data_IF_539233065987
#
_entry.id   IF_539233065987
#
_cell.length_a   1.000
_cell.length_b   1.000
_cell.length_c   1.000
_cell.angle_alpha   90.00
_cell.angle_beta   90.00
_cell.angle_gamma   90.00
#
_symmetry.space_group_name_H-M   'P 1'
#
loop_
_entity.id
_entity.type
_entity.pdbx_description
1 polymer ?
#
# COMPACT_ATOMS: atom_id res chain seq x y z
N UNK A 1 65.20 33.57 -36.78
CA UNK A 1 63.89 33.37 -36.82
C UNK A 1 63.18 32.17 -35.75
N UNK A 2 62.30 32.65 -35.22
CA UNK A 2 60.99 31.99 -34.36
C UNK A 2 60.06 31.64 -34.50
N UNK A 3 60.16 30.66 -34.26
CA UNK A 3 58.36 29.56 -34.30
C UNK A 3 58.31 29.27 -32.63
N UNK A 4 57.06 30.12 -32.62
CA UNK A 4 56.24 30.09 -31.19
C UNK A 4 55.46 28.34 -31.78
N UNK A 5 54.98 27.06 -31.32
CA UNK A 5 53.95 26.43 -31.49
C UNK A 5 53.34 26.49 -30.23
N UNK A 6 51.98 26.74 -31.03
CA UNK A 6 50.59 26.59 -29.75
C UNK A 6 50.34 25.72 -28.77
N UNK A 7 49.53 25.74 -27.94
CA UNK A 7 49.25 25.09 -26.28
C UNK A 7 48.39 24.05 -27.25
N UNK A 8 48.10 22.97 -26.65
CA UNK A 8 46.83 22.44 -26.77
C UNK A 8 46.90 21.61 -25.89
N UNK A 9 45.95 22.01 -25.06
CA UNK A 9 44.61 21.86 -23.75
C UNK A 9 43.36 20.57 -23.94
N UNK A 10 44.26 19.58 -23.89
CA UNK A 10 43.18 18.50 -24.31
C UNK A 10 42.29 18.26 -22.84
N UNK A 11 40.74 18.92 -22.76
CA UNK A 11 39.96 18.48 -22.02
C UNK A 11 39.72 16.97 -21.94
N UNK A 12 39.53 16.55 -21.23
CA UNK A 12 39.01 14.97 -21.10
C UNK A 12 37.91 15.28 -20.37
N UNK A 13 36.69 15.54 -21.37
CA UNK A 13 35.17 15.49 -20.55
C UNK A 13 35.51 14.13 -20.69
N UNK A 14 35.12 13.24 -18.94
CA UNK A 14 34.54 12.78 -18.32
C UNK A 14 33.10 12.74 -18.25
N UNK A 15 32.58 12.57 -19.19
CA UNK A 15 30.66 12.58 -19.20
C UNK A 15 30.45 11.20 -18.43
N UNK A 16 29.77 11.46 -17.05
CA UNK A 16 29.18 10.79 -16.32
C UNK A 16 27.89 9.89 -17.48
N UNK A 17 28.43 8.65 -17.47
CA UNK A 17 26.87 7.87 -18.03
C UNK A 17 26.27 7.76 -16.65
N UNK A 18 25.21 8.23 -16.25
CA UNK A 18 24.26 7.85 -15.43
C UNK A 18 23.62 7.39 -16.40
N UNK A 19 22.95 6.05 -16.44
CA UNK A 19 22.35 4.94 -16.74
C UNK A 19 20.80 5.34 -16.65
N UNK A 20 20.18 6.41 -17.54
CA UNK A 20 18.65 6.43 -17.65
C UNK A 20 18.24 4.74 -17.80
N UNK A 21 17.77 4.50 -16.28
CA UNK A 21 16.85 3.23 -16.45
C UNK A 21 15.72 3.20 -17.16
N UNK A 22 15.63 3.02 -17.82
CA UNK A 22 14.26 3.04 -18.83
C UNK A 22 12.89 2.65 -17.47
N UNK A 23 12.16 3.37 -18.21
CA UNK A 23 10.64 3.92 -17.08
C UNK A 23 10.17 2.23 -17.03
N UNK A 24 9.49 1.53 -17.68
CA UNK A 24 9.23 -0.18 -17.46
C UNK A 24 9.98 -0.43 -16.17
N UNK A 25 11.84 -0.58 -16.42
CA UNK A 25 12.27 -0.86 -15.71
C UNK A 25 12.46 -0.84 -14.08
N UNK A 26 12.49 0.52 -13.84
CA UNK A 26 12.05 1.41 -12.20
C UNK A 26 11.05 0.77 -11.47
N UNK A 27 10.13 0.84 -12.26
CA UNK A 27 8.32 0.49 -11.91
C UNK A 27 8.71 -1.13 -11.06
N UNK A 28 8.90 -1.77 -12.33
CA UNK A 28 9.41 -3.22 -12.01
C UNK A 28 10.25 -3.75 -10.40
N UNK A 29 11.33 -2.76 -10.53
CA UNK A 29 12.44 -2.51 -9.45
C UNK A 29 11.74 -2.56 -8.06
N UNK A 30 10.69 -1.17 -8.35
CA UNK A 30 10.15 -0.85 -7.12
C UNK A 30 9.13 -1.83 -6.78
N UNK A 31 8.80 -2.26 -7.48
CA UNK A 31 7.37 -3.73 -6.96
C UNK A 31 8.36 -4.93 -6.30
N UNK A 32 9.21 -5.06 -6.81
CA UNK A 32 9.98 -6.25 -6.18
C UNK A 32 10.72 -5.64 -4.79
N UNK A 33 11.07 -4.28 -4.42
CA UNK A 33 11.66 -3.91 -3.33
C UNK A 33 10.54 -3.11 -2.55
N UNK A 34 9.51 -3.22 -2.98
CA UNK A 34 8.65 -2.31 -1.84
C UNK A 34 7.08 -3.60 -1.65
N UNK A 35 6.58 -4.43 -2.60
CA UNK A 35 5.92 -4.60 -2.43
C UNK A 35 5.77 -6.20 -1.79
N UNK A 36 5.65 -6.64 -0.72
CA UNK A 36 5.33 -8.38 -0.42
C UNK A 36 4.42 -9.04 -0.97
N UNK A 37 5.21 -10.32 -1.55
CA UNK A 37 5.19 -11.06 -2.41
C UNK A 37 3.59 -12.20 -1.70
N UNK A 38 2.68 -12.65 -2.57
CA UNK A 38 1.70 -14.07 -2.26
C UNK A 38 2.49 -14.86 -1.19
N UNK A 39 2.24 -15.47 -0.35
CA UNK A 39 2.79 -16.35 0.60
C UNK A 39 3.46 -15.94 1.41
N UNK A 40 4.47 -14.68 1.04
CA UNK A 40 5.66 -14.78 1.66
C UNK A 40 5.40 -14.32 2.80
N UNK A 41 6.27 -15.11 3.71
CA UNK A 41 6.41 -15.17 5.39
C UNK A 41 6.98 -13.75 5.88
N UNK A 42 6.05 -13.58 7.45
CA UNK A 42 5.79 -12.10 7.71
C UNK A 42 6.62 -12.40 8.99
N UNK A 43 7.15 -11.19 10.01
CA UNK A 43 7.81 -11.10 11.03
C UNK A 43 6.97 -11.64 12.64
N UNK A 44 5.41 -11.54 12.09
CA UNK A 44 4.43 -11.78 12.89
C UNK A 44 3.82 -13.43 12.53
N UNK A 45 4.55 -14.42 11.44
CA UNK A 45 4.20 -15.74 11.52
C UNK A 45 2.99 -16.26 10.58
N UNK A 46 2.49 -15.13 10.04
CA UNK A 46 0.98 -14.88 8.99
C UNK A 46 1.59 -14.91 7.70
N UNK A 47 1.74 -15.76 6.91
CA UNK A 47 2.21 -14.98 5.51
C UNK A 47 1.04 -14.11 5.22
N UNK A 48 1.85 -13.42 3.89
CA UNK A 48 0.65 -12.68 3.30
C UNK A 48 -0.20 -13.01 2.13
N UNK A 49 -1.39 -12.71 2.60
CA UNK A 49 -2.23 -13.20 1.27
C UNK A 49 -3.86 -12.55 1.98
N UNK A 50 -4.07 -12.09 0.68
CA UNK A 50 -5.40 -11.58 0.82
C UNK A 50 -6.65 -12.62 1.64
N UNK A 51 -6.66 -13.52 1.63
CA UNK A 51 -7.59 -14.31 2.59
C UNK A 51 -7.37 -13.88 4.03
N UNK A 52 -6.19 -13.58 4.13
CA UNK A 52 -6.11 -12.85 6.35
C UNK A 52 -6.92 -11.99 6.22
N UNK A 53 -7.57 -11.39 4.88
CA UNK A 53 -7.76 -9.87 5.21
C UNK A 53 -9.11 -10.00 6.21
N UNK A 54 -10.61 -11.26 6.00
CA UNK A 54 -11.27 -10.96 6.61
C UNK A 54 -10.84 -11.14 8.36
N UNK A 55 -9.97 -12.53 8.14
CA UNK A 55 -9.47 -12.19 10.09
C UNK A 55 -8.69 -11.28 10.69
N UNK A 56 -8.03 -10.22 9.91
CA UNK A 56 -7.61 -9.36 10.51
C UNK A 56 -8.35 -8.51 10.73
N UNK A 57 -9.84 -7.96 9.75
CA UNK A 57 -11.33 -7.37 9.96
C UNK A 57 -11.60 -7.55 11.06
N UNK A 58 -11.98 -9.12 11.58
CA UNK A 58 -13.10 -9.35 12.35
C UNK A 58 -11.80 -9.40 14.02
N UNK A 59 -10.67 -9.49 14.24
CA UNK A 59 -10.23 -8.99 15.09
C UNK A 59 -10.29 -7.23 15.71
N UNK A 60 -10.44 -6.17 14.69
CA UNK A 60 -10.80 -5.22 15.22
C UNK A 60 -12.29 -5.20 15.74
N UNK A 61 -13.19 -5.99 15.63
CA UNK A 61 -14.19 -6.26 16.64
C UNK A 61 -14.28 -6.85 17.54
N UNK A 62 -13.45 -8.19 17.75
CA UNK A 62 -13.23 -9.23 18.90
C UNK A 62 -12.16 -8.61 19.82
N UNK A 63 -10.74 -7.98 19.49
CA UNK A 63 -10.11 -7.78 20.38
C UNK A 63 -10.31 -6.69 21.03
N UNK A 64 -10.06 -6.50 22.10
CA UNK A 64 -10.50 -5.13 23.52
C UNK A 64 -8.90 -4.79 23.88
N UNK A 65 -8.46 -3.78 23.88
CA UNK A 65 -7.20 -2.74 23.63
C UNK A 65 -7.58 -2.37 25.77
N UNK A 66 -6.09 -2.78 26.59
CA UNK A 66 -6.25 -1.41 27.81
C UNK A 66 -5.68 -0.54 27.58
N UNK A 67 -5.95 0.64 27.96
CA UNK A 67 -4.96 1.74 28.18
C UNK A 67 -3.73 1.89 26.98
N UNK A 68 -3.00 1.04 27.97
CA UNK A 68 -1.78 1.02 27.68
C UNK A 68 -1.42 0.59 26.15
N UNK A 69 -2.47 -0.85 25.73
CA UNK A 69 -2.49 -1.30 24.52
C UNK A 69 -3.04 -0.35 23.65
N UNK A 70 -4.19 0.30 24.09
CA UNK A 70 -4.44 2.14 23.17
C UNK A 70 -3.64 2.73 22.77
N UNK A 71 -3.02 3.31 24.17
CA UNK A 71 -1.82 3.85 23.97
C UNK A 71 -1.11 3.49 22.60
N UNK A 72 -0.08 2.88 22.33
CA UNK A 72 0.56 1.89 21.71
C UNK A 72 0.16 2.39 20.44
N UNK A 73 -1.58 1.66 19.83
CA UNK A 73 -1.88 1.53 18.98
C UNK A 73 -2.32 2.44 18.29
N UNK A 74 -2.68 3.61 18.89
CA UNK A 74 -2.76 4.85 18.42
C UNK A 74 -1.68 5.34 17.63
N UNK A 75 -0.51 5.67 18.55
CA UNK A 75 1.13 6.03 18.42
C UNK A 75 1.18 5.32 16.95
N UNK A 76 0.90 4.06 16.70
CA UNK A 76 1.75 3.64 15.50
C UNK A 76 1.29 3.93 14.44
N UNK A 77 -0.30 3.64 14.28
CA UNK A 77 -1.47 3.86 13.61
C UNK A 77 -1.79 5.80 13.08
N UNK A 78 -1.54 6.43 14.14
CA UNK A 78 -1.85 7.93 13.84
C UNK A 78 -1.23 8.61 12.53
N UNK A 79 0.41 7.87 12.17
CA UNK A 79 0.97 8.93 11.08
C UNK A 79 1.23 7.50 9.74
N UNK A 80 0.39 6.77 10.04
CA UNK A 80 0.34 5.77 8.31
C UNK A 80 -1.17 6.26 8.00
N UNK A 81 -1.19 7.05 6.54
CA UNK A 81 -2.02 7.50 5.83
C UNK A 81 -2.62 6.18 5.34
N UNK A 82 -3.62 6.44 4.93
CA UNK A 82 -4.71 5.40 4.74
C UNK A 82 -4.72 5.66 3.26
N UNK A 83 -4.27 4.49 2.57
CA UNK A 83 -3.78 4.09 1.25
C UNK A 83 -5.34 4.73 0.18
N UNK A 84 -6.28 4.47 0.57
CA UNK A 84 -7.82 4.93 -0.07
C UNK A 84 -8.50 6.05 -0.46
N UNK A 85 -7.62 7.36 0.39
CA UNK A 85 -7.67 8.68 0.22
C UNK A 85 -6.38 10.16 0.46
N UNK A 86 -5.71 9.09 1.57
CA UNK A 86 -4.46 9.36 1.49
C UNK A 86 -4.45 11.07 2.53
N UNK A 87 -5.70 11.45 2.79
CA UNK A 87 -6.01 13.12 3.83
C UNK A 87 -5.96 12.46 5.10
N UNK A 88 -6.06 11.55 5.44
CA UNK A 88 -6.70 10.78 7.20
C UNK A 88 -5.60 9.86 7.31
N UNK A 89 -5.35 9.40 8.29
CA UNK A 89 -4.64 7.98 8.53
C UNK A 89 -5.44 7.60 9.03
N UNK A 90 -4.82 6.07 9.06
CA UNK A 90 -5.70 4.61 9.03
C UNK A 90 -6.52 4.63 10.11
N UNK A 91 -5.60 4.84 11.28
CA UNK A 91 -6.53 5.02 12.96
C UNK A 91 -7.72 5.97 12.80
N UNK A 92 -7.87 7.08 11.94
CA UNK A 92 -8.95 8.02 11.90
C UNK A 92 -9.40 7.90 10.62
N UNK A 93 -9.62 7.15 9.51
CA UNK A 93 -9.81 7.39 8.14
C UNK A 93 -11.93 8.01 7.67
N UNK A 94 -11.53 8.99 6.91
CA UNK A 94 -12.75 9.84 6.34
C UNK A 94 -14.03 9.07 6.54
N UNK A 95 -14.11 7.61 6.40
CA UNK A 95 -15.59 7.01 6.54
C UNK A 95 -15.94 7.19 7.63
N UNK A 96 -15.04 6.86 9.07
CA UNK A 96 -15.71 6.92 10.17
C UNK A 96 -16.02 8.16 10.85
N UNK A 97 -16.01 9.18 10.18
CA UNK A 97 -16.99 10.74 10.37
C UNK A 97 -18.23 10.36 9.82
N UNK A 98 -18.57 9.22 9.42
CA UNK A 98 -20.42 8.79 8.89
C UNK A 98 -20.79 7.37 9.69
N UNK A 99 -19.79 7.07 10.55
CA UNK A 99 -20.44 5.78 11.14
C UNK A 99 -19.58 4.70 10.31
N UNK A 100 -18.67 4.60 9.74
CA UNK A 100 -18.68 3.54 8.62
C UNK A 100 -16.97 3.27 8.50
N UNK A 101 -16.85 2.43 8.53
CA UNK A 101 -15.29 1.84 8.45
C UNK A 101 -14.99 0.96 7.21
N UNK A 102 -14.14 1.25 6.19
CA UNK A 102 -14.01 0.21 4.94
C UNK A 102 -13.23 -1.15 5.43
N UNK A 103 -13.12 -2.45 5.00
CA UNK A 103 -11.99 -3.26 5.22
C UNK A 103 -10.97 -3.30 5.18
N UNK A 104 -10.34 -2.15 4.22
CA UNK A 104 -8.45 -1.89 4.25
C UNK A 104 -8.49 -1.37 5.45
N UNK A 105 -8.95 -0.33 5.47
CA UNK A 105 -9.06 0.04 7.34
C UNK A 105 -8.71 -1.02 8.40
N UNK A 106 -10.19 -1.58 8.48
CA UNK A 106 -10.31 -2.73 9.29
C UNK A 106 -9.50 -3.44 9.52
N UNK A 107 -9.11 -3.95 8.13
CA UNK A 107 -7.81 -5.27 8.85
C UNK A 107 -6.74 -4.49 9.10
N UNK A 108 -6.40 -3.49 8.68
CA UNK A 108 -5.01 -3.11 9.07
C UNK A 108 -5.27 -2.35 10.57
N UNK A 109 -6.21 -2.00 11.29
CA UNK A 109 -6.62 -1.85 12.53
C UNK A 109 -6.74 -3.03 13.21
N UNK A 110 -7.22 -4.34 12.98
CA UNK A 110 -7.45 -5.19 13.75
C UNK A 110 -5.91 -6.18 13.58
N UNK A 111 -5.65 -5.89 12.89
CA UNK A 111 -3.90 -6.32 12.57
C UNK A 111 -3.30 -6.19 14.02
N UNK A 112 -3.26 -4.89 13.98
CA UNK A 112 -2.54 -3.87 15.05
C UNK A 112 -3.03 -4.36 16.16
N UNK A 113 -4.33 -4.63 16.61
CA UNK A 113 -4.85 -5.09 17.86
C UNK A 113 -4.08 -6.26 18.43
N UNK A 114 -4.18 -7.44 17.16
CA UNK A 114 -3.46 -8.63 17.33
C UNK A 114 -2.09 -8.66 17.52
N UNK A 115 -1.37 -7.80 17.27
CA UNK A 115 0.08 -7.84 17.41
C UNK A 115 0.39 -7.19 18.34
N UNK A 116 -0.54 -6.20 19.23
CA UNK A 116 0.18 -5.70 20.38
C UNK A 116 -0.11 -6.70 21.44
N UNK A 117 -1.87 -7.37 21.61
CA UNK A 117 -1.91 -7.98 22.41
C UNK A 117 -1.66 -9.62 22.61
N UNK A 118 -0.97 -10.23 21.07
CA UNK A 118 -1.31 -11.37 21.46
C UNK A 118 0.81 -11.66 20.62
N UNK A 119 1.25 -10.46 20.41
CA UNK A 119 2.59 -10.85 19.99
C UNK A 119 3.24 -9.75 20.92
N UNK A 120 2.88 -8.70 21.74
CA UNK A 120 4.00 -7.67 22.59
C UNK A 120 4.15 -7.01 21.59
N UNK A 121 3.72 -6.62 20.14
CA UNK A 121 4.76 -5.81 19.37
C UNK A 121 4.38 -4.27 20.05
N UNK A 122 5.83 -3.20 19.86
CA UNK A 122 5.75 -2.23 20.43
C UNK A 122 5.00 -1.02 19.48
N UNK A 123 4.82 0.17 19.47
CA UNK A 123 4.43 0.74 18.30
C UNK A 123 5.42 1.07 17.39
N UNK A 124 6.48 1.21 17.44
CA UNK A 124 7.54 0.97 15.96
C UNK A 124 7.22 -0.72 15.17
N UNK A 125 7.00 -1.45 15.67
CA UNK A 125 7.16 -2.94 15.09
C UNK A 125 5.97 -2.89 14.73
N UNK A 126 4.79 -2.36 15.04
CA UNK A 126 3.14 -2.40 14.81
C UNK A 126 3.02 -1.41 13.63
N UNK A 127 3.63 -0.49 13.44
CA UNK A 127 3.62 0.59 12.36
C UNK A 127 4.19 -0.38 11.12
N UNK A 128 5.69 -0.69 11.27
CA UNK A 128 6.15 -1.62 10.25
C UNK A 128 4.99 -2.51 9.63
N UNK A 129 4.82 -3.46 10.54
CA UNK A 129 4.40 -4.85 9.91
C UNK A 129 2.52 -3.76 9.30
N UNK A 130 1.86 -3.19 9.89
CA UNK A 130 1.18 -2.49 9.14
C UNK A 130 1.30 -1.94 7.70
N UNK A 131 2.78 -1.08 7.54
CA UNK A 131 2.53 -0.99 6.38
C UNK A 131 3.32 -1.91 5.52
N UNK A 132 3.75 -3.04 5.99
CA UNK A 132 3.91 -4.30 4.74
C UNK A 132 2.43 -4.68 4.42
N UNK A 133 1.95 -4.74 5.38
CA UNK A 133 0.04 -4.90 5.35
C UNK A 133 -0.50 -4.88 4.14
N UNK A 134 -0.53 -2.90 4.03
CA UNK A 134 -1.09 -2.19 3.23
C UNK A 134 -0.31 -1.93 2.29
N UNK A 135 1.32 -1.94 2.14
CA UNK A 135 1.89 -2.61 0.69
C UNK A 135 1.31 -3.63 -0.31
N UNK A 136 1.09 -4.80 0.34
CA UNK A 136 0.54 -6.00 -0.13
C UNK A 136 -0.86 -5.31 -0.94
N UNK A 137 -1.43 -4.92 0.03
CA UNK A 137 -3.31 -4.40 -0.28
C UNK A 137 -3.42 -3.36 -1.17
N UNK A 138 -2.46 -2.64 -1.35
CA UNK A 138 -2.60 -1.47 -2.18
C UNK A 138 -1.29 -1.06 -3.06
N UNK A 139 -1.27 -2.00 -3.79
CA UNK A 139 0.69 -2.27 -4.38
C UNK A 139 0.92 -0.73 -4.99
N UNK A 140 -0.06 -0.54 -5.54
CA UNK A 140 0.12 0.74 -7.03
C UNK A 140 0.23 2.05 -5.93
N UNK A 141 -0.46 2.52 -5.09
CA UNK A 141 -0.57 3.57 -4.14
C UNK A 141 0.75 3.67 -3.49
N UNK A 142 1.52 2.51 -3.09
CA UNK A 142 2.85 2.73 -2.58
C UNK A 142 4.03 3.02 -3.37
N UNK A 143 3.69 2.70 -4.94
CA UNK A 143 4.86 2.33 -6.14
C UNK A 143 4.82 4.08 -6.05
N UNK A 144 3.62 4.74 -6.26
CA UNK A 144 3.32 5.90 -6.87
C UNK A 144 3.75 6.55 -5.81
N UNK A 145 3.79 6.58 -4.41
CA UNK A 145 4.18 7.46 -3.54
C UNK A 145 5.52 7.38 -3.84
N UNK A 146 6.22 6.06 -3.84
CA UNK A 146 7.84 5.86 -4.49
C UNK A 146 8.59 6.63 -5.54
N UNK A 147 7.82 7.05 -6.02
CA UNK A 147 8.26 7.50 -7.70
C UNK A 147 8.06 8.85 -7.29
N UNK A 148 6.83 9.68 -6.35
CA UNK A 148 6.69 10.89 -6.20
C UNK A 148 7.98 12.02 -5.31
N UNK A 149 8.19 10.88 -4.37
CA UNK A 149 9.15 10.98 -3.41
C UNK A 149 10.58 10.96 -4.27
N UNK A 150 10.63 10.33 -5.70
CA UNK A 150 12.10 10.53 -6.58
C UNK A 150 12.02 11.68 -7.47
N UNK A 151 10.74 12.59 -6.93
CA UNK A 151 10.34 13.51 -7.89
C UNK A 151 9.90 13.16 -9.61
N UNK A 152 9.70 11.93 -9.63
CA UNK A 152 8.96 11.55 -11.02
C UNK A 152 7.26 11.68 -10.97
N UNK A 153 6.92 11.49 -12.11
CA UNK A 153 5.47 11.54 -12.22
C UNK A 153 4.66 9.91 -12.53
N UNK A 154 3.94 9.55 -11.61
CA UNK A 154 3.50 8.11 -11.33
C UNK A 154 2.65 7.54 -12.85
N UNK A 155 2.21 9.06 -13.10
CA UNK A 155 1.73 8.60 -14.90
C UNK A 155 2.76 8.48 -15.76
N UNK A 156 3.83 8.70 -15.89
CA UNK A 156 4.81 8.40 -16.73
C UNK A 156 5.14 6.84 -16.58
N UNK A 157 4.93 6.02 -15.47
CA UNK A 157 4.73 4.90 -15.37
C UNK A 157 3.82 3.85 -15.78
N UNK A 158 2.49 4.95 -16.34
CA UNK A 158 1.28 3.25 -16.11
C UNK A 158 0.63 3.70 -15.43
N UNK A 159 0.81 4.24 -13.84
CA UNK A 159 0.20 4.48 -12.59
C UNK A 159 -1.00 5.81 -12.67
N UNK A 160 -2.18 5.82 -13.18
CA UNK A 160 -2.77 6.42 -13.63
C UNK A 160 -3.24 7.28 -12.26
N UNK A 161 -3.37 8.24 -11.90
CA UNK A 161 -4.07 8.39 -10.37
C UNK A 161 -5.12 7.88 -9.73
N UNK A 162 -6.27 7.44 -10.78
CA UNK A 162 -7.00 6.71 -10.18
C UNK A 162 -6.67 5.23 -9.91
N UNK A 163 -5.49 5.20 -10.34
CA UNK A 163 -4.99 3.34 -10.20
C UNK A 163 -4.39 3.14 -9.15
N UNK A 164 -3.70 4.53 -8.66
CA UNK A 164 -2.53 4.83 -7.40
C UNK A 164 -3.47 5.14 -6.09
N UNK A 165 -4.63 6.48 -6.61
CA UNK A 165 -4.94 6.51 -5.09
C UNK A 165 -6.65 6.83 -5.26
N UNK A 166 -6.79 7.10 -4.05
CA UNK A 166 -8.70 7.88 -4.37
C UNK A 166 -9.34 6.92 -4.66
N UNK A 167 -9.51 5.60 -3.87
CA UNK A 167 -9.96 4.17 -4.09
C UNK A 167 -11.88 4.83 -3.69
N UNK A 168 -11.68 5.45 -2.56
CA UNK A 168 -12.10 6.99 -2.21
C UNK A 168 -13.27 7.77 -2.75
N UNK A 169 -12.31 8.30 -3.06
CA UNK A 169 -13.13 9.40 -4.25
C UNK A 169 -13.44 9.01 -5.66
N UNK A 170 -13.14 7.80 -5.92
CA UNK A 170 -13.65 6.83 -7.31
C UNK A 170 -14.96 6.06 -7.41
N UNK A 171 -15.44 6.05 -5.95
CA UNK A 171 -16.47 5.35 -5.23
C UNK A 171 -16.21 4.14 -5.04
N UNK A 172 -15.02 3.73 -5.25
CA UNK A 172 -14.45 2.05 -5.06
C UNK A 172 -14.16 1.65 -3.76
N UNK A 173 -15.62 2.02 -2.71
CA UNK A 173 -15.10 1.40 -1.42
C UNK A 173 -16.10 0.20 -1.19
N UNK A 174 -16.72 -0.10 -1.94
CA UNK A 174 -17.54 -1.49 -2.06
C UNK A 174 -16.70 -2.15 -2.98
N UNK A 175 -15.91 -2.21 -3.57
CA UNK A 175 -15.35 -2.78 -4.68
C UNK A 175 -14.10 -3.58 -4.13
N UNK A 176 -13.58 -4.87 -4.46
CA UNK A 176 -12.74 -6.27 -3.98
C UNK A 176 -10.89 -5.43 -4.20
N UNK A 177 -10.76 -5.98 -2.89
CA UNK A 177 -9.35 -5.71 -2.44
C UNK A 177 -8.19 -5.87 -3.68
N UNK A 178 -8.53 -6.64 -4.51
CA UNK A 178 -7.52 -7.00 -5.43
C UNK A 178 -7.43 -6.26 -6.57
N UNK A 179 -8.88 -5.36 -6.92
CA UNK A 179 -9.49 -4.80 -7.88
C UNK A 179 -8.70 -3.60 -7.65
N UNK A 180 -7.85 -3.05 -6.63
CA UNK A 180 -7.57 -1.95 -6.04
C UNK A 180 -8.80 -1.01 -5.28
N UNK A 181 -9.66 -1.85 -4.62
CA UNK A 181 -10.61 -1.74 -3.91
C UNK A 181 -10.74 -1.47 -2.44
N UNK A 182 -11.80 -1.01 -1.79
CA UNK A 182 -11.36 -0.88 -0.36
C UNK A 182 -12.19 -1.93 0.61
N UNK A 183 -12.09 -3.15 -0.52
CA UNK A 183 -12.88 -4.15 0.04
C UNK A 183 -14.53 -4.24 0.88
N UNK A 184 -15.33 -3.35 0.54
CA UNK A 184 -16.38 -3.11 1.29
C UNK A 184 -16.50 -2.39 2.65
N UNK A 185 -17.26 -1.93 2.30
CA UNK A 185 -17.90 -1.52 4.19
C UNK A 185 -18.67 -1.72 5.26
N UNK A 186 -18.92 -3.77 4.74
CA UNK A 186 -19.91 -4.62 4.99
C UNK A 186 -18.93 -5.31 6.23
N UNK A 187 -19.75 -5.83 7.14
CA UNK A 187 -18.74 -7.16 7.83
C UNK A 187 -17.87 -8.06 6.95
N UNK A 188 -18.57 -8.44 5.82
CA UNK A 188 -17.28 -9.19 4.84
C UNK A 188 -16.94 -8.65 3.81
N UNK A 189 -15.34 -9.13 4.52
CA UNK A 189 -14.18 -8.49 3.37
C UNK A 189 -14.49 -8.78 1.96
N UNK A 190 -14.67 -8.54 0.50
CA UNK A 190 -14.79 -8.52 -0.81
C UNK A 190 -13.25 -8.72 -0.73
N UNK A 191 -12.82 -10.30 -1.63
CA UNK A 191 -11.70 -10.38 -1.93
C UNK A 191 -10.76 -10.24 -3.33
N UNK A 192 -12.21 -10.79 -3.97
CA UNK A 192 -11.97 -10.85 -5.84
C UNK A 192 -13.02 -10.96 -5.97
N UNK A 193 -13.27 -10.15 -7.27
CA UNK A 193 -14.30 -9.83 -7.47
C UNK A 193 -14.90 -11.64 -8.33
N UNK A 194 -15.78 -11.83 -8.34
CA UNK A 194 -16.81 -13.17 -8.67
C UNK A 194 -16.35 -14.06 -10.32
N UNK A 195 -16.29 -15.15 -10.05
CA UNK A 195 -16.05 -15.61 -11.28
C UNK A 195 -17.31 -15.21 -12.47
N UNK A 196 -17.23 -14.49 -13.56
CA UNK A 196 -18.30 -14.20 -14.21
C UNK A 196 -19.16 -15.61 -14.29
N UNK A 197 -20.57 -15.74 -14.03
CA UNK A 197 -21.37 -16.36 -13.86
C UNK A 197 -21.46 -16.54 -15.65
N UNK A 198 -21.36 -18.05 -16.33
CA UNK A 198 -21.56 -18.33 -17.53
C UNK A 198 -23.36 -17.72 -17.86
N UNK A 199 -23.15 -17.39 -19.35
CA UNK A 199 -24.52 -17.09 -19.94
C UNK A 199 -25.53 -18.40 -19.77
N UNK A 200 -24.72 -19.57 -19.90
CA UNK A 200 -25.81 -20.96 -19.54
C UNK A 200 -26.25 -21.12 -17.68
N UNK A 201 -25.70 -20.24 -16.55
CA UNK A 201 -25.82 -20.19 -15.68
C UNK A 201 -26.53 -19.24 -15.24
N UNK A 202 -27.17 -18.13 -15.98
CA UNK A 202 -27.80 -16.89 -15.52
C UNK A 202 -29.75 -17.92 -15.89
N UNK A 203 -30.87 -17.18 -14.78
CA UNK A 203 -31.88 -18.08 -15.10
C UNK A 203 -32.76 -16.98 -16.20
N UNK A 204 -33.64 -18.08 -17.05
CA UNK A 204 -33.18 -17.09 -18.11
C UNK A 204 -35.10 -16.29 -17.85
N UNK A 205 -34.98 -15.28 -17.99
CA UNK A 205 -36.24 -14.33 -17.48
C UNK A 205 -37.15 -14.51 -18.81
#
# INVERSE_FOLDING_TARGET
MHKIKVVGLALCFFAALEGFAEAPDLLAQLRAELIPQEGQRTAYGIPFSLGNAQHFADWYYAIRLTPEEEARWTVALAIIPAPCCDDNPVLECCCQTHGRICNLTRSAQGLAKWLIVYRGYDAEGVRAAILEWLRFLVPNYYMAKALEERGLDPRDYGLESHEAYEACYQQRCEAPLDEGGCGGMGLEVKLAKPPAVPPCCLPQG
#
